data_IF_560593999029
#
_entry.id   IF_560593999029
#
_cell.length_a   1.000
_cell.length_b   1.000
_cell.length_c   1.000
_cell.angle_alpha   90.00
_cell.angle_beta   90.00
_cell.angle_gamma   90.00
#
_symmetry.space_group_name_H-M   'P 1'
#
loop_
_entity.id
_entity.type
_entity.pdbx_description
1 polymer ?
#
# COMPACT_ATOMS: atom_id res chain seq x y z
N UNK A 1 -5.25 7.65 6.25
CA UNK A 1 -3.91 8.00 5.52
C UNK A 1 -3.68 6.12 5.28
N UNK A 2 -2.41 6.41 4.20
CA UNK A 2 -1.35 5.24 4.45
C UNK A 2 0.03 5.23 4.65
N UNK A 3 0.94 4.75 5.47
CA UNK A 3 2.70 4.67 5.97
C UNK A 3 3.17 3.08 5.66
N UNK A 4 4.05 3.03 5.85
CA UNK A 4 4.82 1.98 5.88
C UNK A 4 4.84 1.44 7.31
N UNK A 5 4.25 -0.27 7.55
CA UNK A 5 4.39 -0.50 8.84
C UNK A 5 5.59 -1.48 8.84
N UNK A 6 6.63 -1.64 8.57
CA UNK A 6 7.85 -2.52 8.61
C UNK A 6 7.71 -3.06 6.95
N UNK A 7 7.30 -4.66 6.72
CA UNK A 7 7.29 -5.15 4.90
C UNK A 7 5.81 -5.23 4.93
N UNK A 8 4.82 -4.11 5.28
CA UNK A 8 3.75 -4.22 5.11
C UNK A 8 3.06 -2.46 4.66
N UNK A 9 1.83 -2.32 3.84
CA UNK A 9 1.19 -1.73 3.59
C UNK A 9 0.09 -1.27 5.34
N UNK A 10 0.06 0.01 5.98
CA UNK A 10 -1.00 0.13 6.90
C UNK A 10 -1.71 1.21 6.26
N UNK A 11 -2.86 1.31 6.37
CA UNK A 11 -3.88 2.68 6.39
C UNK A 11 -4.43 2.08 7.34
N UNK A 12 -5.24 3.49 7.31
CA UNK A 12 -5.98 4.00 8.55
C UNK A 12 -6.93 4.79 7.89
N UNK A 13 -8.73 5.22 8.42
CA UNK A 13 -9.66 6.13 8.01
C UNK A 13 -10.36 5.75 7.00
N UNK A 14 -10.52 4.85 6.85
CA UNK A 14 -10.74 3.77 5.50
C UNK A 14 -12.78 3.35 6.47
N UNK A 15 -13.53 3.07 5.75
CA UNK A 15 -14.69 2.23 6.02
C UNK A 15 -14.52 1.01 6.44
N UNK A 16 -15.02 0.46 7.95
CA UNK A 16 -14.99 -0.74 8.30
C UNK A 16 -15.86 -2.03 7.10
N UNK A 17 -15.00 -2.85 6.97
CA UNK A 17 -15.16 -3.66 5.73
C UNK A 17 -15.30 -3.37 4.54
N UNK A 18 -14.61 -2.28 3.91
CA UNK A 18 -14.47 -1.97 2.49
C UNK A 18 -13.30 -2.63 1.84
N UNK A 19 -13.35 -2.58 0.71
CA UNK A 19 -12.28 -3.21 0.00
C UNK A 19 -11.61 -2.15 -0.52
N UNK A 20 -10.52 -2.13 0.26
CA UNK A 20 -9.18 -1.46 -0.17
C UNK A 20 -8.25 -1.88 -1.72
N UNK A 21 -7.86 -0.83 -2.69
CA UNK A 21 -7.37 -0.98 -3.59
C UNK A 21 -6.61 -0.43 -3.48
N UNK A 22 -5.23 -1.19 -3.22
CA UNK A 22 -4.12 -0.74 -3.62
C UNK A 22 -3.07 -0.26 -4.83
N UNK A 23 -3.14 0.79 -5.37
CA UNK A 23 -2.25 0.87 -6.23
C UNK A 23 -0.68 1.54 -6.62
N UNK A 24 0.12 0.65 -6.93
CA UNK A 24 1.61 0.98 -6.79
C UNK A 24 1.91 1.38 -8.71
N UNK A 25 2.54 2.86 -8.36
CA UNK A 25 2.49 3.28 -9.61
C UNK A 25 4.26 3.62 -9.61
N UNK A 26 4.71 3.31 -11.21
CA UNK A 26 5.91 3.45 -11.50
C UNK A 26 6.12 4.11 -12.92
N UNK A 27 7.49 5.06 -13.15
CA UNK A 27 7.37 5.07 -14.47
C UNK A 27 7.24 4.26 -15.37
N UNK A 28 7.46 2.99 -15.86
CA UNK A 28 7.39 1.68 -16.51
C UNK A 28 5.71 1.14 -16.40
N UNK A 29 5.19 1.94 -15.47
CA UNK A 29 3.99 1.04 -15.00
C UNK A 29 3.47 1.40 -13.80
N UNK A 30 2.33 0.11 -13.38
CA UNK A 30 1.23 0.20 -12.43
C UNK A 30 0.76 -1.66 -12.51
N UNK A 31 0.84 -1.65 -10.60
CA UNK A 31 0.62 -2.90 -10.21
C UNK A 31 -0.68 -2.72 -9.44
N UNK A 32 -1.24 -3.26 -9.26
CA UNK A 32 -2.76 -3.10 -8.08
C UNK A 32 -2.62 -4.48 -7.19
N UNK A 33 -3.47 -4.62 -6.05
CA UNK A 33 -3.61 -5.32 -5.37
C UNK A 33 -4.97 -4.72 -4.22
N UNK A 34 -5.81 -5.72 -3.67
CA UNK A 34 -6.51 -5.37 -3.16
C UNK A 34 -6.56 -6.15 -1.45
N UNK A 35 -6.85 -5.31 -0.48
CA UNK A 35 -7.00 -5.30 1.08
C UNK A 35 -8.23 -5.28 1.22
N UNK A 36 -9.32 -5.84 2.66
CA UNK A 36 -10.45 -5.58 3.38
C UNK A 36 -9.59 -4.57 4.48
N UNK A 37 -10.58 -3.40 5.08
CA UNK A 37 -10.55 -2.96 5.98
C UNK A 37 -11.39 -3.40 6.98
N UNK A 38 -10.23 -3.63 8.54
CA UNK A 38 -10.82 -4.11 9.50
C UNK A 38 -11.95 -3.19 10.40
N UNK A 39 -12.85 -4.29 11.53
CA UNK A 39 -13.57 -3.50 12.26
C UNK A 39 -13.54 -2.16 12.60
N UNK A 40 -12.58 -1.44 12.61
CA UNK A 40 -11.65 -0.09 13.19
C UNK A 40 -11.38 1.07 11.73
N UNK A 41 -11.59 0.04 10.58
CA UNK A 41 -11.28 1.27 9.44
C UNK A 41 -10.17 1.24 8.98
N UNK A 42 -8.99 0.16 9.65
CA UNK A 42 -7.76 -0.16 9.58
C UNK A 42 -7.72 -1.28 7.97
N UNK A 43 -6.43 -1.12 7.34
CA UNK A 43 -5.71 -1.82 7.26
C UNK A 43 -4.40 -2.31 7.13
N UNK A 44 -4.02 -4.04 6.76
CA UNK A 44 -2.86 -3.89 6.57
C UNK A 44 -2.59 -5.22 5.76
N UNK A 45 -1.64 -4.78 4.57
CA UNK A 45 -1.81 -5.73 3.34
C UNK A 45 0.15 -5.87 3.28
N UNK A 46 0.43 -6.85 3.20
CA UNK A 46 2.16 -6.74 2.86
C UNK A 46 2.27 -6.71 1.53
N UNK A 47 3.38 -6.43 1.73
CA UNK A 47 3.85 -5.67 0.33
C UNK A 47 4.19 -6.80 -0.59
N UNK A 48 3.93 -6.97 -2.06
CA UNK A 48 4.64 -7.79 -2.91
C UNK A 48 5.76 -7.26 -2.92
N UNK A 49 6.28 -8.78 -2.81
CA UNK A 49 7.87 -9.26 -2.92
C UNK A 49 8.54 -8.64 -3.86
N UNK A 50 8.14 -8.14 -5.32
CA UNK A 50 8.98 -7.74 -6.32
C UNK A 50 8.78 -6.06 -6.27
N UNK A 51 7.88 -5.45 -5.55
CA UNK A 51 7.74 -3.84 -5.52
C UNK A 51 9.25 -3.79 -4.85
N UNK A 52 9.79 -4.12 -3.84
CA UNK A 52 11.52 -3.48 -3.70
C UNK A 52 12.72 -3.17 -4.80
N UNK A 53 12.20 -4.50 -5.96
CA UNK A 53 12.89 -4.36 -7.12
C UNK A 53 12.77 -2.84 -7.43
N UNK A 54 11.34 -2.58 -7.66
CA UNK A 54 11.10 -2.05 -8.81
C UNK A 54 10.93 -0.26 -7.99
N UNK A 55 11.47 0.37 -7.02
CA UNK A 55 11.86 1.55 -6.50
C UNK A 55 12.37 2.30 -7.63
N UNK A 56 12.21 3.38 -7.70
CA UNK A 56 11.56 4.29 -6.54
C UNK A 56 9.99 3.84 -7.26
N UNK A 57 9.09 3.78 -5.63
CA UNK A 57 7.04 3.50 -6.63
C UNK A 57 6.57 4.32 -5.51
N UNK A 58 5.18 4.98 -6.22
CA UNK A 58 4.23 5.38 -5.89
C UNK A 58 2.94 4.60 -5.27
N UNK A 59 2.65 4.81 -4.07
CA UNK A 59 1.72 3.89 -3.54
C UNK A 59 0.69 4.49 -3.59
N UNK A 60 -0.43 4.49 -3.24
CA UNK A 60 -1.66 5.19 -2.88
C UNK A 60 -2.99 4.12 -2.96
N UNK A 61 -3.63 4.16 -1.83
CA UNK A 61 -5.02 3.52 -1.52
C UNK A 61 -6.37 4.19 -1.86
N UNK A 62 -6.92 3.34 -2.22
CA UNK A 62 -8.59 3.65 -2.28
C UNK A 62 -9.66 2.76 -2.12
N UNK A 63 -10.82 3.03 -1.48
CA UNK A 63 -11.88 2.25 -1.08
C UNK A 63 -13.03 2.46 -2.26
N UNK A 64 -13.54 1.73 -2.27
CA UNK A 64 -15.22 1.61 -3.13
C UNK A 64 -15.88 3.01 -3.47
N UNK A 65 -15.91 3.65 -2.38
CA UNK A 65 -16.39 4.95 -2.45
C UNK A 65 -16.17 6.09 -2.61
N UNK A 66 -14.46 5.64 -3.71
CA UNK A 66 -13.63 7.22 -3.94
C UNK A 66 -13.16 8.06 -3.23
N UNK A 67 -12.58 7.53 -1.87
CA UNK A 67 -11.77 8.19 -1.17
C UNK A 67 -10.37 7.38 -1.23
N UNK A 68 -9.62 8.61 -1.45
CA UNK A 68 -8.21 8.57 -1.38
C UNK A 68 -7.17 8.61 -0.66
N UNK A 69 -6.04 7.86 -0.38
CA UNK A 69 -5.20 8.50 0.23
C UNK A 69 -3.97 9.10 0.33
N UNK A 70 -3.60 9.89 0.73
CA UNK A 70 -1.96 10.07 0.89
C UNK A 70 -1.25 9.07 -0.51
N UNK A 71 -0.28 9.62 -0.79
CA UNK A 71 0.88 9.32 -1.85
C UNK A 71 1.45 8.54 -1.17
N UNK A 72 2.46 7.46 -0.62
CA UNK A 72 3.54 7.11 -0.11
C UNK A 72 4.13 7.17 -1.18
N UNK A 73 5.37 7.61 -0.95
CA UNK A 73 6.76 6.97 -1.63
C UNK A 73 7.88 5.91 -1.38
N UNK A 74 7.40 4.89 -2.28
CA UNK A 74 8.44 3.78 -1.77
C UNK A 74 10.25 3.75 -2.12
N UNK A 75 11.00 4.37 -1.46
CA UNK A 75 12.40 4.54 -2.03
C UNK A 75 13.13 2.92 -1.89
N UNK A 76 14.34 2.29 -2.23
CA UNK A 76 14.98 1.78 -2.38
C UNK A 76 15.40 1.35 -0.98
N UNK A 77 15.17 1.77 0.41
CA UNK A 77 15.57 1.85 1.50
C UNK A 77 14.63 1.30 2.18
N UNK A 78 13.52 1.25 2.26
CA UNK A 78 12.59 1.07 2.61
C UNK A 78 12.34 -0.47 2.70
N UNK A 79 13.09 -1.47 1.57
CA UNK A 79 13.05 -2.67 1.72
C UNK A 79 14.13 -3.51 1.61
N UNK A 80 15.42 -3.17 2.68
CA UNK A 80 16.48 -3.82 2.69
C UNK A 80 16.92 -4.75 4.03
N UNK A 81 15.28 -5.08 4.36
CA UNK A 81 15.20 -5.84 5.40
C UNK A 81 14.47 -7.23 5.70
N UNK A 82 14.21 -7.83 4.14
CA UNK A 82 14.32 -9.41 4.14
C UNK A 82 15.52 -9.77 3.24
N UNK A 83 16.53 -10.20 4.20
CA UNK A 83 17.31 -11.01 4.27
C UNK A 83 17.34 -12.79 3.60
N UNK A 84 17.85 -13.28 3.20
CA UNK A 84 17.86 -14.60 2.64
C UNK A 84 17.91 -15.60 4.09
#
# INVERSE_FOLDING_TARGET
MISLCSEALCGSGFRPGDTILLLATRTEGSTFWRTLADGAGNFRSPLPAPLCRFAPIGLTASDNHAHRSNRLSLGSTGCQRATP
#
